data_IF_328587366436
#
_entry.id   IF_328587366436
#
_cell.length_a   1.000
_cell.length_b   1.000
_cell.length_c   1.000
_cell.angle_alpha   90.00
_cell.angle_beta   90.00
_cell.angle_gamma   90.00
#
_symmetry.space_group_name_H-M   'P 1'
#
loop_
_entity.id
_entity.type
_entity.pdbx_description
1 polymer ?
#
# COMPACT_ATOMS: atom_id res chain seq x y z
N UNK A 1 13.07 3.88 20.45
CA UNK A 1 12.35 3.41 19.19
C UNK A 1 11.17 3.74 19.50
N UNK A 2 10.69 4.81 18.19
CA UNK A 2 9.10 4.81 17.90
C UNK A 2 8.07 3.34 17.70
N UNK A 3 7.17 3.02 18.24
CA UNK A 3 6.48 2.16 17.87
C UNK A 3 6.19 1.98 15.97
N UNK A 4 5.94 3.08 15.53
CA UNK A 4 5.85 3.27 14.29
C UNK A 4 7.09 2.63 13.46
N UNK A 5 8.53 2.99 13.52
CA UNK A 5 9.62 2.32 13.55
C UNK A 5 9.94 0.22 14.09
N UNK A 6 9.07 0.25 14.58
CA UNK A 6 8.67 -1.15 15.02
C UNK A 6 8.09 -2.06 14.14
N UNK A 7 7.06 -1.37 13.78
CA UNK A 7 6.02 -1.80 12.47
C UNK A 7 6.60 -1.98 11.69
N UNK A 8 7.51 -1.16 11.64
CA UNK A 8 8.32 -0.88 10.16
C UNK A 8 9.42 -1.80 9.78
N UNK A 9 10.11 -1.98 11.16
CA UNK A 9 11.23 -2.67 10.93
C UNK A 9 10.69 -4.51 10.70
N UNK A 10 9.67 -4.74 11.76
CA UNK A 10 8.84 -5.93 11.73
C UNK A 10 8.69 -6.08 10.31
N UNK A 11 7.98 -5.43 9.33
CA UNK A 11 7.81 -5.04 7.90
C UNK A 11 8.79 -5.61 6.84
N UNK A 12 9.81 -4.78 7.35
CA UNK A 12 11.18 -4.95 7.07
C UNK A 12 11.77 -6.47 6.52
N UNK A 13 11.04 -6.87 8.32
CA UNK A 13 11.71 -8.72 8.53
C UNK A 13 11.00 -9.93 7.67
N UNK A 14 9.68 -9.65 7.74
CA UNK A 14 8.78 -9.93 7.07
C UNK A 14 7.41 -9.42 5.57
N UNK A 15 7.79 -8.97 5.17
CA UNK A 15 7.26 -7.99 4.26
C UNK A 15 5.79 -9.05 3.65
N UNK A 16 5.84 -10.50 3.62
CA UNK A 16 4.13 -11.31 3.39
C UNK A 16 3.36 -11.16 4.27
N UNK A 17 3.48 -10.64 5.86
CA UNK A 17 2.43 -10.64 6.74
C UNK A 17 1.68 -9.92 6.69
N UNK A 18 0.27 -10.05 6.71
CA UNK A 18 -0.96 -9.27 6.07
C UNK A 18 -1.41 -8.88 7.82
N UNK A 19 -1.18 -9.43 8.76
CA UNK A 19 -1.37 -9.47 10.29
C UNK A 19 -0.80 -8.39 10.99
N UNK A 20 0.46 -8.25 10.19
CA UNK A 20 1.46 -7.39 10.71
C UNK A 20 1.03 -5.93 10.27
N UNK A 21 0.49 -5.83 9.21
CA UNK A 21 0.03 -4.81 8.17
C UNK A 21 -1.53 -4.21 8.60
N UNK A 22 -2.53 -5.43 9.09
CA UNK A 22 -3.68 -4.49 10.08
C UNK A 22 -3.61 -4.56 11.01
N UNK A 23 -2.47 -4.69 12.57
CA UNK A 23 -1.96 -4.72 13.28
C UNK A 23 -1.37 -2.67 13.37
N UNK A 24 -0.38 -2.37 11.93
CA UNK A 24 -0.35 -1.36 11.86
C UNK A 24 -1.57 -0.60 11.54
N UNK A 25 -2.06 -0.90 10.50
CA UNK A 25 -3.63 0.01 10.42
C UNK A 25 -4.09 0.37 11.66
N UNK A 26 -4.71 -0.68 12.26
CA UNK A 26 -5.05 -0.03 13.75
C UNK A 26 -4.41 1.02 14.67
N UNK A 27 -3.02 0.74 14.60
CA UNK A 27 -2.44 1.80 14.97
C UNK A 27 -2.36 2.96 15.38
N UNK A 28 -2.51 3.24 13.54
CA UNK A 28 -2.42 4.42 12.60
C UNK A 28 -4.20 4.99 12.67
N UNK A 29 -4.88 4.05 12.94
CA UNK A 29 -6.41 4.42 13.21
C UNK A 29 -6.65 5.07 14.75
N UNK A 30 -5.67 5.12 15.86
CA UNK A 30 -5.73 5.22 16.99
C UNK A 30 -5.19 6.30 16.82
N UNK A 31 -4.65 7.41 15.78
CA UNK A 31 -3.85 8.39 15.93
C UNK A 31 -4.10 9.30 14.75
N UNK A 32 -5.61 8.59 14.07
CA UNK A 32 -5.92 9.11 12.96
C UNK A 32 -5.47 9.71 11.32
N UNK A 33 -4.42 8.65 11.33
CA UNK A 33 -3.35 9.14 10.41
C UNK A 33 -3.63 8.62 9.03
N UNK A 34 -3.86 9.43 8.11
CA UNK A 34 -4.53 9.08 6.89
C UNK A 34 -4.03 7.94 6.03
N UNK A 35 -3.03 7.13 6.43
CA UNK A 35 -2.18 6.15 5.94
C UNK A 35 -3.02 4.71 6.34
N UNK A 36 -4.30 4.77 7.48
CA UNK A 36 -4.93 3.82 7.82
C UNK A 36 -5.60 2.86 6.35
N UNK A 37 -6.50 3.88 5.42
CA UNK A 37 -6.84 2.68 4.48
C UNK A 37 -5.83 2.36 3.27
N UNK A 38 -5.01 2.62 3.22
CA UNK A 38 -3.55 2.24 2.36
C UNK A 38 -3.31 0.75 3.45
N UNK A 39 -2.82 0.78 4.84
CA UNK A 39 -2.37 -0.52 5.41
C UNK A 39 -3.40 -1.23 5.81
N UNK A 40 -4.76 -0.77 5.62
CA UNK A 40 -5.98 -2.19 5.58
C UNK A 40 -6.17 -2.49 4.63
N UNK A 41 -6.08 -2.09 3.38
CA UNK A 41 -6.08 -2.27 1.92
C UNK A 41 -4.96 -3.33 1.74
N UNK A 42 -4.15 -2.73 2.02
CA UNK A 42 -2.57 -3.85 1.44
C UNK A 42 -2.80 -5.39 2.71
N UNK A 43 -3.31 -5.04 3.76
CA UNK A 43 -3.60 -6.23 5.31
C UNK A 43 -5.06 -7.08 4.52
N UNK A 44 -5.88 -6.59 4.03
CA UNK A 44 -7.30 -7.38 3.64
C UNK A 44 -6.81 -8.08 1.96
N UNK A 45 -6.42 -7.60 1.30
CA UNK A 45 -6.18 -8.10 -0.17
C UNK A 45 -5.07 -8.98 -0.34
N UNK A 46 -3.95 -8.79 0.74
CA UNK A 46 -2.49 -9.49 0.98
C UNK A 46 -1.66 -8.94 -0.11
N UNK A 47 -2.01 -7.55 -0.11
CA UNK A 47 -0.82 -7.01 -0.83
C UNK A 47 0.17 -6.21 -0.04
N UNK A 48 1.84 -6.31 -1.46
CA UNK A 48 2.59 -5.40 -0.67
C UNK A 48 3.55 -5.08 -2.28
N UNK A 49 4.15 -4.32 -1.71
CA UNK A 49 5.34 -3.76 -2.40
C UNK A 49 6.14 -4.90 -2.77
N UNK A 50 6.18 -5.33 -4.19
CA UNK A 50 7.25 -6.42 -5.06
C UNK A 50 8.91 -5.25 -4.74
N UNK A 51 10.16 -6.36 -4.07
CA UNK A 51 11.48 -5.93 -4.54
C UNK A 51 11.24 -6.63 -6.01
N UNK A 52 11.87 -5.81 -7.14
CA UNK A 52 13.02 -6.14 -8.28
C UNK A 52 14.56 -5.83 -7.88
N UNK A 53 14.92 -6.54 -8.44
CA UNK A 53 16.73 -5.67 -8.44
C UNK A 53 16.56 -4.39 -9.07
N UNK A 54 17.12 -3.21 -8.27
CA UNK A 54 17.69 -2.21 -8.32
C UNK A 54 16.24 -1.34 -8.20
N UNK A 55 14.66 -1.87 -7.93
CA UNK A 55 13.82 -0.90 -8.03
C UNK A 55 12.74 -2.02 -6.73
N UNK A 56 11.50 -0.93 -5.61
CA UNK A 56 10.33 -1.75 -5.61
C UNK A 56 9.32 -1.17 -6.61
N UNK A 57 8.76 -2.44 -7.05
CA UNK A 57 7.90 -2.31 -8.07
C UNK A 57 6.71 -2.50 -7.45
N UNK A 58 5.51 -2.12 -7.69
CA UNK A 58 4.48 -2.52 -7.65
C UNK A 58 3.28 -3.71 -7.83
N UNK A 59 3.20 -4.35 -6.82
CA UNK A 59 2.30 -5.17 -6.98
C UNK A 59 2.93 -6.63 -6.86
N UNK A 60 3.30 -7.38 -5.77
CA UNK A 60 2.86 -8.74 -5.83
C UNK A 60 1.55 -8.98 -5.87
N UNK A 61 0.96 -9.98 -6.72
CA UNK A 61 0.16 -10.44 -6.68
C UNK A 61 0.67 -12.14 -6.03
N UNK A 62 -0.13 -12.37 -5.22
CA UNK A 62 0.50 -13.38 -4.76
C UNK A 62 1.09 -15.20 -5.43
N UNK A 63 1.51 -15.93 -5.06
CA UNK A 63 1.89 -16.88 -5.82
C UNK A 63 0.55 -17.53 -6.65
N UNK A 64 -0.79 -16.78 -6.04
CA UNK A 64 -1.83 -17.11 -6.32
C UNK A 64 -2.35 -15.77 -7.36
N UNK A 65 -2.12 -15.70 -8.33
CA UNK A 65 -2.79 -14.82 -9.07
C UNK A 65 -4.53 -14.43 -9.16
N UNK A 66 -4.87 -14.72 -8.31
CA UNK A 66 -6.41 -14.25 -7.99
C UNK A 66 -6.59 -12.93 -8.15
N UNK A 67 -7.34 -12.50 -8.96
CA UNK A 67 -7.77 -10.84 -8.88
C UNK A 67 -8.58 -11.04 -8.11
N UNK A 68 -8.12 -9.99 -7.14
CA UNK A 68 -8.52 -8.93 -5.83
C UNK A 68 -10.02 -8.64 -5.74
N UNK A 69 -11.17 -9.51 -5.83
CA UNK A 69 -12.15 -8.91 -5.48
C UNK A 69 -12.35 -7.34 -5.29
N UNK A 70 -11.30 -6.46 -5.85
CA UNK A 70 -11.78 -5.39 -6.02
C UNK A 70 -11.71 -4.75 -7.34
N UNK A 71 -12.97 -4.20 -8.14
CA UNK A 71 -12.98 -4.19 -9.72
C UNK A 71 -11.84 -3.87 -10.39
N UNK A 72 -11.33 -4.20 -11.81
CA UNK A 72 -10.26 -4.06 -12.49
C UNK A 72 -10.35 -2.38 -12.82
N UNK A 73 -11.54 -1.74 -12.20
CA UNK A 73 -11.52 -0.31 -12.63
C UNK A 73 -10.60 0.38 -11.34
N UNK A 74 -10.69 -0.13 -9.96
CA UNK A 74 -10.07 0.15 -8.96
C UNK A 74 -8.53 0.03 -8.80
N UNK A 75 -8.21 -0.71 -9.96
CA UNK A 75 -6.64 -1.66 -9.87
C UNK A 75 -6.45 -0.23 -10.76
N UNK A 76 -7.36 -0.49 -12.23
CA UNK A 76 -6.70 0.86 -13.16
C UNK A 76 -6.51 2.18 -12.77
N UNK A 77 -7.32 2.78 -11.51
CA UNK A 77 -7.40 3.52 -11.34
C UNK A 77 -6.35 3.96 -10.19
N UNK A 78 -5.87 2.78 -9.61
CA UNK A 78 -4.62 3.19 -8.49
C UNK A 78 -3.55 3.28 -9.75
N UNK A 79 -3.29 2.27 -10.62
CA UNK A 79 -2.30 2.08 -11.55
C UNK A 79 -2.49 3.71 -11.90
N UNK A 80 -3.01 4.19 -13.01
CA UNK A 80 -3.42 5.28 -13.62
C UNK A 80 -2.91 6.70 -12.77
N UNK A 81 -3.24 6.44 -11.50
CA UNK A 81 -3.19 7.76 -10.24
C UNK A 81 -1.53 7.64 -10.27
N UNK A 82 -1.05 6.42 -10.25
CA UNK A 82 0.44 6.58 -9.52
C UNK A 82 1.48 6.76 -10.67
N UNK A 83 1.02 6.35 -11.78
CA UNK A 83 1.51 6.70 -13.25
C UNK A 83 1.95 8.73 -13.01
N UNK A 84 0.60 8.80 -12.79
CA UNK A 84 0.76 10.57 -12.68
C UNK A 84 1.26 11.05 -11.70
N UNK A 85 1.27 11.07 -10.94
CA UNK A 85 2.05 11.32 -9.32
C UNK A 85 3.48 10.80 -9.21
N UNK A 86 4.19 9.49 -9.77
CA UNK A 86 5.00 9.11 -10.46
C UNK A 86 5.66 8.87 -11.18
N UNK A 87 5.95 9.82 -12.75
CA UNK A 87 6.07 8.90 -13.87
C UNK A 87 7.44 8.28 -14.16
N UNK A 88 8.39 7.86 -12.44
CA UNK A 88 8.88 6.77 -12.57
C UNK A 88 8.44 5.35 -11.85
N UNK A 89 7.33 5.29 -13.05
CA UNK A 89 5.95 4.17 -12.29
C UNK A 89 6.88 2.78 -11.94
N UNK A 90 7.98 2.54 -12.11
CA UNK A 90 8.44 1.43 -11.23
C UNK A 90 9.85 1.24 -10.43
N UNK A 91 10.11 2.53 -10.10
CA UNK A 91 10.95 2.33 -9.16
C UNK A 91 10.87 3.98 -7.51
N UNK A 92 10.40 2.78 -6.68
CA UNK A 92 10.39 3.76 -5.10
C UNK A 92 12.17 3.42 -4.93
N UNK A 93 12.77 3.90 -3.90
CA UNK A 93 13.47 3.78 -3.64
C UNK A 93 13.56 2.93 -1.99
N UNK A 94 12.68 2.72 -1.75
CA UNK A 94 11.72 2.44 -0.57
C UNK A 94 11.14 1.35 -0.27
N UNK A 95 10.14 0.30 0.33
CA UNK A 95 9.27 0.09 0.59
C UNK A 95 8.13 0.78 1.19
N UNK A 96 8.65 1.39 2.39
CA UNK A 96 7.84 2.35 2.42
C UNK A 96 7.22 3.71 1.80
N UNK A 97 8.06 4.04 1.03
CA UNK A 97 7.99 4.84 -0.09
C UNK A 97 6.56 4.68 -1.14
N UNK A 98 6.70 3.24 -1.67
CA UNK A 98 6.16 2.74 -2.22
C UNK A 98 4.65 2.27 -1.22
N UNK A 99 4.51 1.99 -0.22
CA UNK A 99 3.08 1.99 0.89
C UNK A 99 2.43 3.55 1.17
N UNK A 100 3.36 4.25 1.14
CA UNK A 100 3.07 6.01 1.47
C UNK A 100 2.39 6.21 -0.10
N UNK A 101 3.36 5.81 -0.86
CA UNK A 101 2.61 6.70 -2.77
C UNK A 101 1.09 5.56 -2.47
N UNK A 102 0.61 4.02 -2.76
CA UNK A 102 -0.65 3.69 -2.37
C UNK A 102 -1.09 4.46 -1.68
N UNK A 103 -1.26 4.60 0.12
CA UNK A 103 -1.54 5.27 0.84
C UNK A 103 -2.73 6.91 0.39
N UNK A 104 -1.48 7.62 -0.34
CA UNK A 104 -1.74 9.00 -0.91
C UNK A 104 -2.87 8.56 -2.09
N UNK A 105 -2.88 7.70 -2.94
CA UNK A 105 -4.22 7.14 -3.75
C UNK A 105 -5.34 7.04 -3.73
N UNK A 106 -5.45 5.78 -2.52
CA UNK A 106 -6.83 5.96 -1.98
C UNK A 106 -7.17 7.02 -1.37
N UNK A 107 -6.45 8.03 -0.63
CA UNK A 107 -6.97 9.13 0.13
C UNK A 107 -7.85 9.84 -0.95
N UNK A 108 -6.78 9.83 -2.24
CA UNK A 108 -7.31 10.62 -2.90
C UNK A 108 -8.72 10.54 -3.57
N UNK A 109 -9.16 8.45 -4.03
CA UNK A 109 -10.10 8.14 -4.82
C UNK A 109 -11.20 8.84 -3.55
N UNK A 110 -11.11 8.21 -2.31
CA UNK A 110 -11.71 8.21 -1.75
C UNK A 110 -12.78 9.93 -1.46
N UNK A 111 -11.84 11.29 -1.63
CA UNK A 111 -12.22 12.30 -1.59
C UNK A 111 -12.59 12.46 -3.09
N UNK A 112 -12.49 12.01 -4.17
CA UNK A 112 -13.38 12.25 -5.58
C UNK A 112 -14.59 11.63 -5.63
N UNK A 113 -14.97 10.13 -4.86
CA UNK A 113 -15.82 9.81 -4.59
C UNK A 113 -16.99 10.33 -3.72
N UNK A 114 -16.42 10.96 -2.88
CA UNK A 114 -17.39 11.43 -1.33
C UNK A 114 -17.51 12.79 -1.61
N UNK A 115 -16.57 13.19 -2.94
CA UNK A 115 -17.42 15.16 -2.86
C UNK A 115 -18.97 15.53 -4.07
N UNK A 116 -19.20 14.04 -4.37
CA UNK A 116 -20.72 14.14 -5.35
C UNK A 116 -22.03 14.20 -4.74
#
# INVERSE_FOLDING_TARGET
>A
MSDEAFFQSSLDRDMNDPGLRWLFAEWLEDRCDPRVQGYFWMARFNKRPLHVPLFWNWWTLGMSAGQSSIGEEFEKYIQEFVEHVNPRVFAFHSRIEAEQALCRALLRRNRDIGGG
#
